data_IF_492376707989
#
_entry.id   IF_492376707989
#
_cell.length_a   1.000
_cell.length_b   1.000
_cell.length_c   1.000
_cell.angle_alpha   90.00
_cell.angle_beta   90.00
_cell.angle_gamma   90.00
#
_symmetry.space_group_name_H-M   'P 1'
#
loop_
_entity.id
_entity.type
_entity.pdbx_description
1 polymer ?
#
# COMPACT_ATOMS: atom_id res chain seq x y z
N UNK A 1 -11.30 16.30 0.82
CA UNK A 1 -9.91 16.23 1.47
C UNK A 1 -9.65 15.96 -0.17
N UNK A 2 -8.01 16.73 -0.37
CA UNK A 2 -7.58 16.67 -1.56
C UNK A 2 -6.57 15.11 -1.54
N UNK A 3 -6.13 14.85 -2.88
CA UNK A 3 -5.54 13.77 -2.78
C UNK A 3 -3.82 14.23 -3.04
N UNK A 4 -2.75 14.11 -2.36
CA UNK A 4 -1.54 14.10 -2.34
C UNK A 4 -0.52 13.49 -3.46
N UNK A 5 -0.93 13.90 -4.27
CA UNK A 5 -0.64 13.14 -5.66
C UNK A 5 1.45 12.77 -5.74
N UNK A 6 2.30 13.37 -5.27
CA UNK A 6 3.74 13.30 -4.71
C UNK A 6 3.48 12.28 -4.06
N UNK A 7 2.84 12.35 -2.87
CA UNK A 7 2.66 10.75 -2.17
C UNK A 7 2.45 9.20 -2.39
N UNK A 8 1.33 9.73 -3.72
CA UNK A 8 1.00 8.72 -4.13
C UNK A 8 2.26 8.13 -5.32
N UNK A 9 2.91 9.08 -5.63
CA UNK A 9 3.89 8.93 -6.83
C UNK A 9 4.70 7.67 -5.85
N UNK A 10 4.96 8.50 -4.49
CA UNK A 10 6.11 7.98 -4.10
C UNK A 10 5.56 6.50 -3.61
N UNK A 11 4.51 5.73 -3.30
CA UNK A 11 3.87 4.34 -2.80
C UNK A 11 4.08 3.84 -4.36
N UNK A 12 3.83 4.40 -5.54
CA UNK A 12 3.89 3.66 -7.08
C UNK A 12 5.70 3.16 -7.18
N UNK A 13 6.49 4.23 -6.67
CA UNK A 13 7.91 4.08 -6.75
C UNK A 13 7.84 2.83 -6.29
N UNK A 14 7.34 2.81 -4.51
CA UNK A 14 7.68 1.51 -4.02
C UNK A 14 7.45 0.24 -4.47
N UNK A 15 6.46 0.31 -4.86
CA UNK A 15 5.94 -0.67 -5.52
C UNK A 15 6.32 -1.17 -6.67
N UNK A 16 7.00 -0.38 -7.34
CA UNK A 16 8.05 -1.08 -8.51
C UNK A 16 9.22 -1.13 -8.26
N UNK A 17 9.78 -0.91 -7.40
CA UNK A 17 11.33 -1.24 -6.77
C UNK A 17 11.99 -1.83 -6.29
N UNK A 18 11.61 -3.28 -6.81
CA UNK A 18 11.60 -4.73 -5.84
C UNK A 18 11.90 -4.55 -4.65
N UNK A 19 11.86 -3.32 -3.91
CA UNK A 19 12.44 -3.50 -2.46
C UNK A 19 11.40 -4.06 -1.60
N UNK A 20 10.46 -4.56 -1.49
CA UNK A 20 9.38 -4.76 -1.12
C UNK A 20 9.10 -6.25 -1.51
N UNK A 21 8.61 -7.52 -0.94
CA UNK A 21 8.52 -8.87 -1.06
C UNK A 21 7.25 -8.48 -0.70
N UNK A 22 6.26 -9.31 -1.53
CA UNK A 22 4.91 -9.28 -1.47
C UNK A 22 4.36 -10.60 -0.54
N UNK A 23 3.36 -10.04 0.54
CA UNK A 23 2.51 -10.94 0.92
C UNK A 23 1.45 -11.13 0.91
N UNK A 24 0.45 -11.66 1.06
CA UNK A 24 -0.86 -11.59 1.17
C UNK A 24 -2.02 -12.03 2.66
N UNK A 25 -3.15 -11.38 2.62
CA UNK A 25 -3.91 -11.57 3.84
C UNK A 25 -3.72 -10.59 4.96
N UNK A 26 -2.67 -10.05 4.91
CA UNK A 26 -2.01 -9.43 5.93
C UNK A 26 -1.23 -7.75 5.27
N UNK A 27 -0.86 -6.82 6.20
CA UNK A 27 -0.49 -5.94 5.71
C UNK A 27 0.76 -6.26 5.47
N UNK A 28 1.59 -6.74 6.64
CA UNK A 28 2.72 -7.20 7.05
C UNK A 28 3.15 -8.74 7.83
N UNK A 29 3.95 -9.67 6.70
CA UNK A 29 4.18 -10.22 7.57
C UNK A 29 5.67 -10.50 7.71
N UNK A 30 5.67 -11.38 9.15
CA UNK A 30 7.64 -11.67 9.76
C UNK A 30 8.06 -13.16 8.95
N UNK A 31 9.06 -12.53 8.20
CA UNK A 31 10.21 -13.77 8.09
C UNK A 31 11.07 -14.44 9.00
N UNK A 32 10.07 -15.59 9.10
CA UNK A 32 10.96 -16.62 10.50
C UNK A 32 11.59 -17.43 9.37
N UNK A 33 12.68 -17.31 8.57
CA UNK A 33 13.76 -18.02 8.09
C UNK A 33 14.90 -17.48 8.99
N UNK A 34 15.73 -18.23 9.46
CA UNK A 34 17.40 -18.16 9.94
C UNK A 34 18.08 -17.24 8.56
N UNK A 35 19.02 -16.33 8.93
CA UNK A 35 19.63 -16.13 7.85
C UNK A 35 19.09 -15.09 6.79
N UNK A 36 18.01 -15.78 6.61
CA UNK A 36 16.97 -14.11 5.34
C UNK A 36 17.37 -13.23 5.56
N UNK A 37 18.04 -11.74 4.64
CA UNK A 37 17.98 -10.71 4.91
C UNK A 37 17.06 -10.14 4.73
N UNK A 38 15.84 -10.32 3.82
CA UNK A 38 14.30 -10.01 4.30
C UNK A 38 14.38 -10.40 5.39
N UNK A 39 13.33 -9.23 6.58
CA UNK A 39 12.68 -9.35 7.84
C UNK A 39 11.37 -9.63 7.77
N UNK A 40 10.45 -8.75 6.56
CA UNK A 40 9.10 -8.54 6.69
C UNK A 40 9.00 -8.93 5.11
N UNK A 41 7.57 -9.32 4.79
CA UNK A 41 6.90 -9.61 3.46
C UNK A 41 5.82 -8.64 4.04
N UNK A 42 5.33 -7.81 2.69
CA UNK A 42 3.87 -6.66 2.95
C UNK A 42 2.81 -7.06 1.99
N UNK A 43 1.79 -6.66 2.22
CA UNK A 43 0.60 -6.42 1.11
C UNK A 43 0.99 -4.88 0.69
N UNK A 44 0.02 -4.53 -0.56
CA UNK A 44 0.06 -3.30 -1.41
C UNK A 44 0.01 -2.21 -0.20
N UNK A 45 -0.91 -2.20 0.49
CA UNK A 45 -1.39 -1.44 1.70
C UNK A 45 -0.04 -1.42 2.54
N UNK A 46 -0.03 -2.74 3.16
CA UNK A 46 1.51 -2.86 4.14
C UNK A 46 2.66 -1.87 3.88
N UNK A 47 3.04 -2.28 2.28
CA UNK A 47 3.87 -1.00 1.51
C UNK A 47 3.95 0.51 1.51
N UNK A 48 2.50 0.53 1.33
CA UNK A 48 1.57 2.57 1.66
C UNK A 48 1.75 2.84 3.32
N UNK A 49 1.72 1.88 3.94
CA UNK A 49 2.21 2.36 5.34
C UNK A 49 3.62 2.80 5.62
N UNK A 50 4.75 1.67 5.58
CA UNK A 50 6.04 1.85 5.12
C UNK A 50 6.38 2.81 4.47
N UNK A 51 5.98 3.20 3.36
CA UNK A 51 6.51 5.11 3.31
C UNK A 51 6.28 5.66 3.42
N UNK A 52 4.69 5.80 4.29
CA UNK A 52 4.64 7.38 5.24
C UNK A 52 5.10 6.83 6.17
N UNK A 53 5.66 5.93 6.83
CA UNK A 53 6.13 6.62 7.75
C UNK A 53 7.83 6.72 7.64
N UNK A 54 8.39 5.80 6.68
CA UNK A 54 9.78 6.27 6.25
C UNK A 54 9.66 7.78 5.83
N UNK A 55 8.58 8.58 5.47
CA UNK A 55 8.74 9.80 5.11
C UNK A 55 8.26 10.59 6.39
N UNK A 56 8.68 9.87 8.15
CA UNK A 56 7.87 11.14 8.94
C UNK A 56 6.96 10.50 9.45
N UNK A 57 5.54 10.08 8.75
CA UNK A 57 4.58 10.03 9.50
C UNK A 57 4.83 8.98 10.61
N UNK A 58 4.24 9.71 11.82
CA UNK A 58 4.16 8.74 13.24
C UNK A 58 2.42 8.68 13.44
N UNK A 59 2.22 7.30 13.63
CA UNK A 59 1.08 6.69 13.95
C UNK A 59 0.78 6.72 15.66
N UNK A 60 -0.03 7.48 15.92
CA UNK A 60 0.29 7.05 17.32
C UNK A 60 -1.16 6.67 17.95
N UNK A 61 -2.08 5.85 17.21
CA UNK A 61 -3.28 5.69 17.81
C UNK A 61 -3.08 3.67 18.30
N UNK A 62 -2.10 3.82 17.91
CA UNK A 62 -1.90 1.78 18.38
C UNK A 62 -0.17 1.87 18.23
N UNK A 63 0.11 0.77 19.30
CA UNK A 63 1.43 0.00 18.84
C UNK A 63 1.80 -0.43 17.32
N UNK A 64 2.71 0.04 16.62
CA UNK A 64 2.85 0.19 15.40
C UNK A 64 2.62 -1.47 14.68
N UNK A 65 2.87 -2.24 15.68
CA UNK A 65 3.36 -3.92 16.02
C UNK A 65 1.64 -4.38 15.37
N UNK A 66 0.34 -3.94 16.38
CA UNK A 66 -0.96 -4.23 16.39
C UNK A 66 -1.80 -3.62 14.64
N UNK A 67 -1.40 -2.60 14.12
CA UNK A 67 -2.15 -1.97 12.60
C UNK A 67 -1.07 -3.04 11.50
N UNK A 68 -0.17 -3.92 11.86
CA UNK A 68 0.00 -4.49 10.86
C UNK A 68 -0.34 -5.85 10.44
N UNK A 69 -1.57 -6.22 11.94
CA UNK A 69 -1.87 -7.77 11.31
C UNK A 69 -3.01 -7.16 10.76
N UNK A 70 -3.71 -5.69 10.68
CA UNK A 70 -5.11 -6.10 9.65
C UNK A 70 -4.59 -6.38 8.91
N UNK A 71 -5.81 -6.37 8.06
CA UNK A 71 -5.77 -7.18 6.56
C UNK A 71 -6.07 -6.57 5.46
N UNK A 72 -6.65 -5.57 5.78
CA UNK A 72 -7.72 -4.78 4.88
C UNK A 72 -7.81 -3.25 4.66
N UNK A 73 -6.94 -2.42 5.69
CA UNK A 73 -7.59 -1.54 5.58
C UNK A 73 -5.96 -0.25 6.20
N UNK A 74 -6.08 1.08 5.59
CA UNK A 74 -5.18 1.76 6.18
C UNK A 74 -5.47 2.19 7.56
N UNK A 75 -4.81 2.84 8.50
CA UNK A 75 -4.87 3.69 9.68
C UNK A 75 -5.42 5.37 9.50
N UNK A 76 -6.19 5.71 9.73
CA UNK A 76 -6.71 6.87 9.48
C UNK A 76 -5.61 7.49 9.23
N UNK A 77 -4.54 7.97 9.91
CA UNK A 77 -3.29 8.62 10.18
C UNK A 77 -2.34 9.06 8.45
N UNK A 78 -2.45 7.21 7.82
CA UNK A 78 -1.62 7.00 6.44
C UNK A 78 -2.72 7.43 5.44
N UNK A 79 -3.98 6.97 5.75
CA UNK A 79 -5.20 7.42 4.83
C UNK A 79 -4.94 9.16 4.37
N UNK A 80 -5.64 9.56 5.41
CA UNK A 80 -5.16 11.47 5.60
C UNK A 80 -4.08 12.13 4.50
N UNK A 81 -2.67 11.39 4.93
CA UNK A 81 -1.28 11.36 4.80
C UNK A 81 -1.35 10.76 3.10
N UNK A 82 -1.76 9.96 2.61
CA UNK A 82 -2.06 10.10 1.18
C UNK A 82 -2.97 11.05 0.28
N UNK A 83 -4.34 11.16 1.31
CA UNK A 83 -5.54 12.16 0.86
C UNK A 83 -6.18 11.57 -0.11
N UNK A 84 -6.42 9.75 0.52
CA UNK A 84 -7.41 8.90 0.03
C UNK A 84 -8.88 8.67 0.30
N UNK A 85 -10.09 8.69 -0.21
CA UNK A 85 -10.92 9.22 0.64
C UNK A 85 -11.42 7.94 1.27
N UNK A 86 -10.71 6.83 1.07
CA UNK A 86 -11.32 5.52 1.76
C UNK A 86 -10.38 4.65 2.03
N UNK A 87 -9.96 4.34 3.48
CA UNK A 87 -8.74 3.11 3.91
C UNK A 87 -8.36 2.39 3.27
N UNK A 88 -9.29 2.00 2.28
CA UNK A 88 -8.90 0.45 1.23
C UNK A 88 -9.76 1.37 0.33
N UNK A 89 -8.33 1.79 -0.66
CA UNK A 89 -8.67 2.71 -1.80
C UNK A 89 -9.16 1.97 -3.08
N UNK A 90 -10.42 2.16 -4.38
CA UNK A 90 -10.39 1.67 -5.19
C UNK A 90 -9.61 1.48 -6.16
N UNK A 91 -9.43 0.52 -6.95
CA UNK A 91 -8.40 0.60 -8.30
C UNK A 91 -9.37 -0.11 -9.48
N UNK A 92 -9.16 -0.10 -10.78
CA UNK A 92 -9.62 -1.33 -11.50
C UNK A 92 -8.15 -1.89 -12.47
N UNK A 93 -8.76 -2.99 -11.95
CA UNK A 93 -7.74 -4.14 -12.65
C UNK A 93 -8.54 -5.00 -13.31
N UNK A 94 -7.68 -4.44 -14.95
CA UNK A 94 -8.43 -5.46 -16.13
C UNK A 94 -9.92 -4.61 -16.25
N UNK A 95 -10.60 -5.01 -15.85
CA UNK A 95 -12.00 -4.45 -16.44
C UNK A 95 -13.63 -4.50 -14.94
N UNK A 96 -12.59 -5.15 -13.92
CA UNK A 96 -13.44 -4.48 -12.95
C UNK A 96 -12.75 -3.87 -11.73
N UNK A 97 -13.55 -3.08 -11.15
CA UNK A 97 -12.91 -2.15 -9.61
C UNK A 97 -13.08 -3.43 -8.66
N UNK A 98 -11.97 -3.34 -7.94
CA UNK A 98 -11.19 -3.82 -6.49
C UNK A 98 -10.69 -2.68 -5.70
N UNK A 99 -10.98 -3.02 -4.45
CA UNK A 99 -9.92 -2.56 -3.21
C UNK A 99 -8.62 -2.76 -3.83
N UNK A 100 -7.16 -1.94 -3.27
CA UNK A 100 -6.37 -2.61 -3.30
C UNK A 100 -5.86 -3.48 -2.61
N UNK A 101 -6.29 -3.56 -1.46
CA UNK A 101 -6.06 -4.79 -0.54
C UNK A 101 -6.35 -6.35 -1.09
N UNK A 102 -7.60 -6.08 -1.98
CA UNK A 102 -8.70 -7.24 -2.51
C UNK A 102 -7.70 -7.81 -3.66
N UNK A 103 -7.23 -6.17 -4.69
CA UNK A 103 -6.45 -7.01 -5.58
C UNK A 103 -5.42 -7.90 -5.16
N UNK A 104 -4.64 -7.08 -4.39
CA UNK A 104 -3.05 -7.96 -3.97
C UNK A 104 -3.59 -9.00 -3.13
N UNK A 105 -4.89 -9.21 -2.28
CA UNK A 105 -4.76 -11.02 -2.36
C UNK A 105 -5.39 -12.05 -3.22
N UNK A 106 -6.00 -11.32 -4.47
CA UNK A 106 -6.48 -12.37 -5.41
C UNK A 106 -5.01 -12.35 -6.41
N UNK A 107 -4.14 -12.02 -6.14
CA UNK A 107 -2.70 -12.58 -6.79
C UNK A 107 -2.33 -11.77 -7.73
N UNK A 108 -2.55 -9.99 -7.53
CA UNK A 108 -2.02 -9.69 -8.69
C UNK A 108 -0.79 -8.87 -8.02
N UNK A 109 0.26 -8.80 -8.63
CA UNK A 109 1.39 -8.59 -8.03
C UNK A 109 2.21 -6.97 -7.95
N UNK A 110 3.00 -6.16 -7.44
CA UNK A 110 2.78 -5.19 -7.25
C UNK A 110 3.42 -3.90 -8.35
N UNK A 111 3.64 -4.69 -9.30
CA UNK A 111 4.04 -3.94 -10.63
C UNK A 111 2.73 -3.47 -11.32
N UNK A 112 1.43 -4.60 -11.16
CA UNK A 112 0.08 -4.53 -11.78
C UNK A 112 -0.82 -3.93 -10.86
N UNK A 113 -0.73 -4.13 -9.75
CA UNK A 113 -1.33 -2.73 -8.79
C UNK A 113 -0.73 -1.34 -8.84
N UNK A 114 0.84 -1.23 -8.75
CA UNK A 114 1.13 0.29 -8.93
C UNK A 114 0.73 0.51 -10.29
N UNK A 115 0.16 0.35 -11.23
CA UNK A 115 -0.12 0.70 -12.83
C UNK A 115 -1.44 1.23 -12.47
N UNK A 116 -2.30 0.35 -11.99
CA UNK A 116 -3.70 0.15 -11.69
C UNK A 116 -3.77 1.98 -10.37
N UNK A 117 -2.94 1.79 -9.68
CA UNK A 117 -2.74 2.54 -8.65
C UNK A 117 -2.69 4.37 -9.66
N UNK A 118 -1.47 4.06 -10.61
CA UNK A 118 -1.47 5.24 -11.09
C UNK A 118 -2.65 5.53 -12.18
N UNK A 119 -3.08 4.60 -12.70
CA UNK A 119 -4.05 5.09 -13.66
C UNK A 119 -5.16 5.83 -13.39
N UNK A 120 -5.52 5.34 -11.85
CA UNK A 120 -7.16 5.83 -11.03
C UNK A 120 -6.63 7.20 -10.39
N UNK A 121 -5.50 7.26 -9.71
CA UNK A 121 -5.26 8.26 -8.87
C UNK A 121 -4.26 9.52 -8.94
N UNK A 122 -3.18 9.02 -10.41
CA UNK A 122 -1.99 10.13 -11.37
C UNK A 122 -2.11 10.51 -12.20
N UNK A 123 -3.33 9.50 -13.18
CA UNK A 123 -2.95 10.51 -14.11
C UNK A 123 -4.39 11.37 -14.67
N UNK A 124 -3.62 12.66 -15.32
CA UNK A 124 -4.43 13.81 -15.44
C UNK A 124 -5.35 13.07 -16.60
N UNK A 125 -6.56 13.67 -15.66
CA UNK A 125 -8.01 13.49 -16.92
C UNK A 125 -8.55 13.94 -18.16
N UNK A 126 -7.17 15.47 -18.01
CA UNK A 126 -7.08 15.68 -18.84
C UNK A 126 -6.12 15.37 -20.45
N UNK A 127 -5.25 14.53 -19.95
CA UNK A 127 -4.18 13.82 -20.84
C UNK A 127 -5.31 13.35 -21.78
#
# INVERSE_FOLDING_TARGET
MELNKDRVELLCQALESERYVQCRNRLRMDVLSVGSKVKFTYCALGVAIDVAVQNGLQITARNPEDWYYDHSSLPWEVRIWYGFENSNPDIWVDEYETAIASANDDGNDFWTISQAIRARYLKDPDA
#
